data_IF_369204871352
#
_entry.id   IF_369204871352
#
_cell.length_a   1.000
_cell.length_b   1.000
_cell.length_c   1.000
_cell.angle_alpha   90.00
_cell.angle_beta   90.00
_cell.angle_gamma   90.00
#
_symmetry.space_group_name_H-M   'P 1'
#
loop_
_entity.id
_entity.type
_entity.pdbx_description
1 polymer ?
#
# COMPACT_ATOMS: atom_id res chain seq x y z
N UNK A 1 -24.61 21.87 -38.79
CA UNK A 1 -24.50 21.41 -37.36
C UNK A 1 -23.45 20.87 -36.98
N UNK A 2 -22.21 21.61 -36.29
CA UNK A 2 -21.00 21.25 -35.76
C UNK A 2 -20.71 20.27 -34.83
N UNK A 3 -19.91 18.70 -34.93
CA UNK A 3 -19.62 18.26 -34.18
C UNK A 3 -18.82 18.50 -33.01
N UNK A 4 -19.05 18.04 -31.22
CA UNK A 4 -18.48 18.55 -30.41
C UNK A 4 -16.99 18.68 -30.55
N UNK A 5 -16.27 19.78 -29.64
CA UNK A 5 -14.89 19.63 -29.27
C UNK A 5 -14.29 18.25 -28.63
N UNK A 6 -14.77 17.76 -28.00
CA UNK A 6 -15.07 16.53 -26.96
C UNK A 6 -13.48 15.79 -27.91
N UNK A 7 -13.73 15.08 -29.17
CA UNK A 7 -12.57 14.19 -29.82
C UNK A 7 -11.42 14.75 -29.49
N UNK A 8 -10.79 16.02 -29.59
CA UNK A 8 -9.25 16.35 -29.24
C UNK A 8 -8.92 15.86 -28.07
N UNK A 9 -9.58 16.10 -27.03
CA UNK A 9 -9.17 15.53 -25.32
C UNK A 9 -9.06 13.55 -25.52
N UNK A 10 -9.37 13.15 -26.20
CA UNK A 10 -9.28 11.83 -26.04
C UNK A 10 -7.79 11.26 -26.67
N UNK A 11 -7.02 12.33 -27.77
CA UNK A 11 -6.11 12.10 -28.26
C UNK A 11 -4.65 11.64 -27.85
N UNK A 12 -4.62 12.38 -26.36
CA UNK A 12 -3.41 12.92 -25.92
C UNK A 12 -3.07 11.65 -24.68
N UNK A 13 -3.65 10.97 -24.35
CA UNK A 13 -3.78 9.56 -23.07
C UNK A 13 -2.77 8.87 -24.36
N UNK A 14 -2.76 8.28 -25.27
CA UNK A 14 -2.37 7.22 -26.11
C UNK A 14 -1.24 7.23 -26.60
N UNK A 15 -0.55 8.26 -26.36
CA UNK A 15 0.95 8.42 -27.17
C UNK A 15 2.27 8.89 -26.36
N UNK A 16 2.16 8.06 -24.57
CA UNK A 16 3.03 7.23 -24.08
C UNK A 16 3.23 5.71 -23.78
N UNK A 17 3.38 4.79 -24.64
CA UNK A 17 4.05 3.60 -24.82
C UNK A 17 4.58 3.53 -25.87
N UNK A 18 5.72 4.29 -25.73
CA UNK A 18 6.42 4.41 -26.97
C UNK A 18 7.50 3.00 -26.23
N UNK A 19 7.37 2.07 -27.20
CA UNK A 19 8.42 0.94 -26.68
C UNK A 19 9.99 1.55 -26.71
N UNK A 20 11.08 0.97 -25.60
CA UNK A 20 12.35 1.16 -25.75
C UNK A 20 12.93 0.08 -26.26
N UNK A 21 14.09 0.20 -27.03
CA UNK A 21 14.84 -0.82 -28.07
C UNK A 21 15.71 -1.55 -26.79
N UNK A 22 15.64 -2.36 -26.68
CA UNK A 22 16.79 -3.28 -26.07
C UNK A 22 17.93 -3.50 -26.91
N UNK A 23 18.85 -2.10 -26.56
CA UNK A 23 20.28 -2.70 -26.72
C UNK A 23 21.21 -3.28 -25.89
N UNK A 24 21.79 -4.18 -26.55
CA UNK A 24 22.91 -5.17 -25.89
C UNK A 24 23.85 -4.70 -24.88
N UNK A 25 23.84 -5.29 -23.91
CA UNK A 25 25.10 -5.43 -22.69
C UNK A 25 26.30 -5.23 -23.50
N UNK A 26 26.99 -4.05 -23.53
CA UNK A 26 28.45 -3.95 -23.65
C UNK A 26 29.08 -4.11 -22.74
N UNK A 27 30.25 -4.64 -22.09
CA UNK A 27 31.22 -4.74 -21.07
C UNK A 27 31.64 -3.17 -20.42
N UNK A 28 31.06 -2.95 -19.27
CA UNK A 28 32.05 -1.31 -18.57
C UNK A 28 33.57 -1.20 -18.34
N UNK A 29 34.12 -0.35 -18.93
CA UNK A 29 35.49 -0.46 -18.68
C UNK A 29 35.28 -0.03 -17.22
N UNK A 30 36.78 -0.31 -16.96
CA UNK A 30 37.38 0.33 -15.37
C UNK A 30 37.49 1.47 -15.62
N UNK A 31 37.05 1.78 -13.84
CA UNK A 31 36.96 3.49 -13.96
C UNK A 31 38.63 3.54 -13.25
N UNK A 32 39.46 4.63 -13.92
CA UNK A 32 40.40 4.66 -13.19
C UNK A 32 40.41 5.64 -11.47
N UNK A 33 41.16 4.91 -10.77
CA UNK A 33 41.71 5.64 -9.53
C UNK A 33 41.79 7.13 -10.05
N UNK A 34 41.10 8.05 -8.59
CA UNK A 34 41.27 9.93 -8.82
C UNK A 34 42.58 9.67 -7.47
N UNK A 35 43.04 10.58 -8.15
CA UNK A 35 44.14 11.19 -7.17
C UNK A 35 43.51 11.88 -5.90
N UNK A 36 43.92 12.07 -4.41
CA UNK A 36 43.23 12.47 -3.54
C UNK A 36 44.40 13.65 -3.58
N UNK A 37 43.68 14.74 -3.82
CA UNK A 37 44.52 16.17 -3.33
C UNK A 37 43.68 16.45 -2.43
N UNK A 38 43.98 17.27 -1.34
CA UNK A 38 43.86 17.96 -0.30
C UNK A 38 43.47 19.45 -0.88
N UNK A 39 42.13 19.96 -0.96
CA UNK A 39 42.12 21.25 -1.06
C UNK A 39 41.01 21.88 -0.28
N UNK A 40 41.30 22.74 0.71
CA UNK A 40 40.53 24.04 1.50
C UNK A 40 39.32 23.49 1.74
N UNK A 41 38.93 23.23 2.60
CA UNK A 41 37.26 23.65 3.03
C UNK A 41 36.77 24.49 3.03
N UNK A 42 35.96 25.10 2.20
CA UNK A 42 35.28 26.25 1.62
C UNK A 42 33.86 25.65 2.43
N UNK A 43 33.18 25.66 3.79
CA UNK A 43 31.73 25.58 4.27
C UNK A 43 30.98 26.12 3.40
N UNK A 44 30.56 25.39 2.27
CA UNK A 44 29.50 25.73 2.01
C UNK A 44 28.37 25.64 2.76
N UNK A 45 27.56 27.00 2.78
CA UNK A 45 26.49 26.81 4.00
C UNK A 45 25.49 25.94 3.63
N UNK A 46 25.19 24.43 4.47
CA UNK A 46 24.10 23.48 4.28
C UNK A 46 23.02 24.23 3.95
N UNK A 47 22.40 23.49 2.85
CA UNK A 47 21.33 24.68 2.80
C UNK A 47 20.34 23.13 3.40
N UNK A 48 19.41 23.82 4.19
CA UNK A 48 18.45 22.98 4.74
C UNK A 48 17.61 22.59 3.39
N UNK A 49 17.25 20.82 4.15
CA UNK A 49 16.49 20.34 2.83
C UNK A 49 15.40 20.68 2.77
N UNK A 50 14.88 21.05 1.19
CA UNK A 50 13.59 21.30 1.11
C UNK A 50 12.84 20.95 1.99
N UNK A 51 11.67 21.98 2.52
CA UNK A 51 10.49 20.98 3.40
C UNK A 51 9.47 20.96 2.65
N UNK A 52 8.73 19.75 2.75
CA UNK A 52 7.56 19.13 1.76
C UNK A 52 6.91 20.56 1.89
N UNK A 53 5.81 20.99 0.57
CA UNK A 53 5.17 21.66 0.48
C UNK A 53 3.66 21.67 1.44
N UNK A 54 3.03 22.52 2.34
CA UNK A 54 2.19 22.56 2.94
C UNK A 54 1.25 21.37 2.33
N UNK A 55 0.42 20.87 3.25
CA UNK A 55 -0.27 19.76 2.59
C UNK A 55 -1.72 19.60 3.58
N UNK A 56 -2.86 19.48 2.87
CA UNK A 56 -4.08 18.97 3.68
C UNK A 56 -5.02 17.76 3.40
N UNK A 57 -5.62 17.34 4.23
CA UNK A 57 -6.85 16.56 4.22
C UNK A 57 -7.98 17.01 4.77
N UNK A 58 -9.07 16.64 3.99
CA UNK A 58 -10.40 16.90 4.21
C UNK A 58 -11.34 15.81 4.25
N UNK A 59 -12.12 15.78 5.22
CA UNK A 59 -12.93 14.40 5.04
C UNK A 59 -14.36 14.99 4.85
N UNK A 60 -15.37 14.07 4.26
CA UNK A 60 -16.78 14.49 4.00
C UNK A 60 -17.67 14.10 4.86
N UNK A 61 -18.43 15.14 5.37
CA UNK A 61 -19.48 15.27 6.67
C UNK A 61 -21.03 16.02 6.02
N UNK A 62 -21.25 14.56 5.43
CA UNK A 62 -22.72 15.57 4.73
C UNK A 62 -22.44 15.87 3.62
N UNK A 63 -22.79 17.01 3.69
CA UNK A 63 -22.89 18.13 2.44
C UNK A 63 -21.39 19.10 2.62
N UNK A 64 -20.69 18.79 3.37
CA UNK A 64 -19.74 19.78 3.93
C UNK A 64 -17.84 18.97 3.83
N UNK A 65 -17.16 19.87 3.38
CA UNK A 65 -15.99 19.34 3.78
C UNK A 65 -15.13 19.39 5.27
N UNK A 66 -14.88 19.16 5.99
CA UNK A 66 -13.73 19.47 6.98
C UNK A 66 -12.37 19.12 7.39
N UNK A 67 -11.38 19.73 7.02
CA UNK A 67 -10.14 19.42 7.46
C UNK A 67 -10.01 19.11 8.50
N UNK A 68 -9.60 17.85 8.58
CA UNK A 68 -8.88 17.00 9.85
C UNK A 68 -7.80 16.90 9.41
N UNK A 69 -7.04 17.09 8.78
CA UNK A 69 -5.48 16.99 9.19
C UNK A 69 -4.65 17.98 8.16
N UNK A 70 -3.58 18.11 8.48
CA UNK A 70 -2.78 19.51 8.00
C UNK A 70 -0.90 19.09 8.44
N UNK A 71 -0.24 19.31 7.44
CA UNK A 71 1.28 18.16 7.17
C UNK A 71 2.03 19.17 8.56
N UNK A 72 1.83 20.36 8.97
CA UNK A 72 2.34 21.13 9.27
C UNK A 72 1.94 20.77 11.55
N UNK A 73 1.03 20.43 11.15
CA UNK A 73 0.23 20.10 12.36
C UNK A 73 0.15 18.67 12.33
N UNK A 74 0.94 18.01 11.67
CA UNK A 74 0.92 16.21 11.74
C UNK A 74 1.03 16.18 13.46
N UNK A 75 1.00 15.07 13.86
CA UNK A 75 1.15 14.60 15.24
C UNK A 75 2.31 13.74 15.25
N UNK A 76 3.54 14.07 16.23
CA UNK A 76 5.09 13.17 16.09
C UNK A 76 4.95 11.58 16.32
N UNK A 77 3.09 11.27 16.92
CA UNK A 77 2.60 9.74 17.11
C UNK A 77 1.53 9.79 17.34
N UNK A 78 0.80 8.82 16.34
CA UNK A 78 -0.29 7.99 16.45
C UNK A 78 -0.49 6.83 17.45
N UNK A 79 -1.94 7.67 18.33
CA UNK A 79 -1.70 6.72 19.43
C UNK A 79 -2.74 5.82 19.17
N UNK A 80 -3.25 4.48 18.14
CA UNK A 80 -3.96 4.02 17.63
C UNK A 80 -5.45 4.69 17.91
N UNK A 81 -5.72 5.85 17.90
CA UNK A 81 -6.77 6.78 17.77
C UNK A 81 -7.46 6.21 16.54
N UNK A 82 -8.97 5.66 16.19
CA UNK A 82 -9.69 5.91 14.72
C UNK A 82 -10.56 6.81 14.63
N UNK A 83 -10.18 8.11 14.30
CA UNK A 83 -10.76 9.58 14.23
C UNK A 83 -11.56 9.26 12.62
N UNK A 84 -10.83 8.76 11.80
CA UNK A 84 -11.61 8.94 10.64
C UNK A 84 -12.32 7.37 10.50
N UNK A 85 -12.26 6.40 11.16
CA UNK A 85 -13.18 5.03 10.98
C UNK A 85 -14.66 5.71 11.65
N UNK A 86 -14.57 6.81 12.30
CA UNK A 86 -16.02 7.42 13.03
C UNK A 86 -16.84 8.25 11.41
N UNK A 87 -16.15 8.00 10.63
CA UNK A 87 -16.87 8.59 9.33
C UNK A 87 -17.13 7.34 8.08
N UNK A 88 -16.64 6.36 8.40
CA UNK A 88 -17.14 5.21 7.54
C UNK A 88 -18.16 4.32 8.03
N UNK A 89 -19.31 4.27 7.12
CA UNK A 89 -20.37 3.46 7.09
C UNK A 89 -19.94 1.80 6.90
N UNK A 90 -19.79 1.16 7.90
CA UNK A 90 -19.34 0.15 8.15
C UNK A 90 -20.12 -0.90 7.56
N UNK A 91 -20.07 -2.29 6.68
CA UNK A 91 -20.89 -3.40 6.26
C UNK A 91 -20.38 -4.43 6.70
N UNK A 92 -20.68 -5.00 7.62
CA UNK A 92 -20.47 -7.05 7.37
C UNK A 92 -20.37 -7.65 6.31
N UNK A 93 -19.19 -7.79 6.54
CA UNK A 93 -18.31 -9.38 5.51
C UNK A 93 -18.73 -10.28 6.32
N UNK A 94 -18.29 -10.79 7.27
CA UNK A 94 -18.05 -12.52 8.43
C UNK A 94 -17.96 -11.96 9.45
N UNK A 95 -17.49 -13.04 10.50
CA UNK A 95 -17.59 -12.45 11.79
C UNK A 95 -16.17 -12.14 11.66
N UNK A 96 -16.13 -11.01 12.46
CA UNK A 96 -14.75 -10.16 11.92
C UNK A 96 -13.79 -9.80 11.37
N UNK A 97 -14.96 -9.50 10.23
CA UNK A 97 -14.66 -8.69 8.99
C UNK A 97 -15.73 -7.74 8.81
N UNK A 98 -15.48 -6.10 8.38
CA UNK A 98 -16.19 -5.42 7.85
C UNK A 98 -15.36 -4.63 6.61
N UNK A 99 -16.24 -3.70 6.14
CA UNK A 99 -15.56 -2.70 5.07
C UNK A 99 -16.42 -1.70 5.04
N UNK A 100 -15.99 -0.54 4.69
CA UNK A 100 -16.57 0.74 4.28
C UNK A 100 -15.80 1.71 3.76
N UNK A 101 -16.26 2.70 3.44
CA UNK A 101 -15.59 4.06 2.40
C UNK A 101 -15.66 4.79 3.08
N UNK A 102 -14.72 6.32 2.52
CA UNK A 102 -14.90 7.06 2.96
C UNK A 102 -14.19 7.78 2.10
N UNK A 103 -14.96 9.52 1.83
CA UNK A 103 -14.50 10.50 0.96
C UNK A 103 -14.02 11.69 1.25
N UNK A 104 -12.41 12.04 0.87
CA UNK A 104 -11.34 12.70 1.12
C UNK A 104 -10.93 13.50 0.23
N UNK A 105 -11.03 14.68 0.41
CA UNK A 105 -10.58 15.77 -0.24
C UNK A 105 -9.02 16.55 -0.35
N UNK A 106 -8.41 16.67 -0.68
CA UNK A 106 -6.88 16.88 -0.74
C UNK A 106 -6.54 18.08 -1.77
N UNK A 107 -5.32 18.70 -1.77
CA UNK A 107 -4.28 19.17 -2.66
C UNK A 107 -3.98 18.74 -3.63
N UNK A 108 -3.86 19.30 -4.96
CA UNK A 108 -3.91 18.60 -6.32
C UNK A 108 -4.13 17.22 -6.64
N UNK A 109 -4.16 16.02 -7.22
CA UNK A 109 -4.71 14.73 -7.98
C UNK A 109 -5.44 14.31 -6.55
N UNK A 110 -5.26 14.77 -5.05
CA UNK A 110 -6.27 14.15 -3.98
C UNK A 110 -7.56 14.93 -4.13
N UNK A 111 -7.88 15.99 -4.71
CA UNK A 111 -9.00 16.67 -4.73
C UNK A 111 -10.19 15.47 -4.46
N UNK A 112 -10.46 14.53 -4.75
CA UNK A 112 -11.75 13.94 -4.64
C UNK A 112 -10.92 12.23 -4.56
N UNK A 113 -10.63 11.52 -3.35
CA UNK A 113 -10.35 10.52 -2.86
C UNK A 113 -11.09 10.00 -2.34
N UNK A 114 -11.52 8.82 -3.31
CA UNK A 114 -12.05 7.27 -1.80
C UNK A 114 -11.27 6.59 -1.44
N UNK A 115 -11.45 6.59 0.14
CA UNK A 115 -10.62 5.56 0.75
C UNK A 115 -11.70 3.95 1.32
N UNK A 116 -11.21 3.01 0.47
CA UNK A 116 -11.71 1.97 0.78
C UNK A 116 -11.15 1.30 2.25
N UNK A 117 -12.07 1.07 3.22
CA UNK A 117 -11.13 0.68 4.33
C UNK A 117 -11.73 -1.14 4.49
N UNK A 118 -10.64 -1.78 4.85
CA UNK A 118 -11.31 -3.27 5.51
C UNK A 118 -10.27 -3.92 6.94
N UNK A 119 -11.41 -4.00 7.54
CA UNK A 119 -10.87 -4.89 9.30
C UNK A 119 -11.17 -5.68 9.05
N UNK A 120 -10.21 -6.53 9.57
CA UNK A 120 -10.02 -8.07 9.93
C UNK A 120 -9.25 -8.31 11.42
N UNK A 121 -10.18 -8.83 12.43
CA UNK A 121 -9.56 -9.80 13.46
C UNK A 121 -9.16 -11.09 13.03
N UNK A 122 -7.59 -10.94 13.02
CA UNK A 122 -7.04 -11.70 12.53
C UNK A 122 -7.12 -13.32 13.74
N UNK A 123 -7.87 -12.94 14.91
CA UNK A 123 -8.57 -14.13 15.73
C UNK A 123 -9.34 -15.09 15.45
N UNK A 124 -10.40 -14.19 14.21
CA UNK A 124 -11.76 -14.77 13.63
C UNK A 124 -11.39 -15.23 11.89
N UNK A 125 -10.06 -14.82 11.92
CA UNK A 125 -9.74 -14.91 10.06
C UNK A 125 -8.84 -15.96 9.72
N UNK A 126 -8.42 -16.47 9.22
CA UNK A 126 -7.47 -17.20 8.33
C UNK A 126 -6.82 -16.77 7.35
N UNK A 127 -5.55 -15.93 7.40
CA UNK A 127 -4.50 -15.33 6.39
C UNK A 127 -3.77 -16.30 5.60
N UNK A 128 -3.81 -16.23 4.16
CA UNK A 128 -2.47 -16.88 3.22
C UNK A 128 -2.26 -16.23 2.27
N UNK A 129 -0.77 -16.12 2.14
CA UNK A 129 -1.07 -16.02 0.49
C UNK A 129 -0.96 -16.70 -0.70
N UNK A 130 -1.49 -16.15 -1.74
CA UNK A 130 -1.72 -16.60 -3.15
C UNK A 130 -0.34 -15.99 -3.83
N UNK A 131 0.13 -17.02 -4.90
CA UNK A 131 1.19 -16.57 -5.42
C UNK A 131 0.88 -17.10 -7.16
N UNK A 132 1.72 -16.10 -7.67
CA UNK A 132 1.76 -16.35 -9.38
C UNK A 132 2.97 -17.42 -9.93
N UNK A 133 3.96 -16.35 -9.56
CA UNK A 133 5.88 -16.88 -9.43
C UNK A 133 5.85 -17.70 -9.32
N UNK A 134 5.36 -18.99 -8.55
CA UNK A 134 5.84 -20.06 -8.37
C UNK A 134 5.32 -21.00 -9.20
N UNK A 135 4.55 -20.84 -10.45
CA UNK A 135 4.08 -21.66 -11.11
C UNK A 135 4.71 -21.51 -11.91
N UNK A 136 5.24 -19.63 -12.63
CA UNK A 136 5.82 -19.78 -14.06
C UNK A 136 6.55 -18.61 -14.16
N UNK A 137 7.18 -18.39 -12.96
CA UNK A 137 7.40 -16.76 -12.50
C UNK A 137 7.33 -15.79 -13.07
N UNK A 138 6.04 -15.55 -12.88
CA UNK A 138 5.20 -14.44 -13.51
C UNK A 138 4.46 -14.19 -12.71
N UNK A 139 4.41 -12.17 -13.10
CA UNK A 139 3.07 -11.68 -12.39
C UNK A 139 2.06 -12.16 -13.35
N UNK A 140 1.27 -13.07 -12.86
CA UNK A 140 -0.34 -13.42 -13.36
C UNK A 140 -1.12 -13.43 -12.62
N UNK A 141 -1.42 -12.83 -11.43
CA UNK A 141 -2.03 -12.89 -10.41
C UNK A 141 -3.10 -11.79 -10.30
N UNK A 142 -4.60 -12.32 -10.33
CA UNK A 142 -5.24 -11.02 -10.74
C UNK A 142 -6.89 -11.66 -9.59
N UNK A 143 -7.79 -10.29 -9.41
CA UNK A 143 -8.73 -10.83 -8.62
C UNK A 143 -9.94 -11.50 -9.44
N UNK A 144 -9.66 -12.27 -10.44
CA UNK A 144 -10.34 -13.51 -10.80
C UNK A 144 -9.74 -14.56 -10.77
N UNK A 145 -8.78 -14.91 -10.26
CA UNK A 145 -8.19 -16.34 -8.92
C UNK A 145 -8.08 -15.91 -7.46
N UNK A 146 -9.30 -15.23 -7.39
CA UNK A 146 -9.32 -15.65 -6.01
C UNK A 146 -10.54 -16.70 -5.57
N UNK A 147 -10.26 -17.51 -5.01
CA UNK A 147 -10.77 -18.52 -4.49
C UNK A 147 -12.41 -17.86 -4.08
N UNK A 148 -13.98 -18.81 -4.05
CA UNK A 148 -14.99 -18.47 -3.65
C UNK A 148 -14.89 -18.04 -1.87
N UNK A 149 -14.11 -19.52 -1.45
CA UNK A 149 -14.15 -19.33 -0.37
C UNK A 149 -13.51 -18.00 0.68
N UNK A 150 -12.74 -17.44 0.17
CA UNK A 150 -12.16 -15.83 0.80
C UNK A 150 -12.95 -14.52 0.31
N UNK A 151 -13.12 -14.12 1.59
CA UNK A 151 -14.14 -12.90 1.34
C UNK A 151 -13.55 -11.41 1.55
N UNK A 152 -11.81 -11.70 1.61
CA UNK A 152 -11.33 -10.52 0.92
C UNK A 152 -9.82 -11.22 0.31
N UNK A 153 -9.75 -10.35 -0.37
CA UNK A 153 -8.80 -10.73 -1.46
C UNK A 153 -7.34 -9.11 -1.63
N UNK A 154 -6.17 -9.03 -1.59
CA UNK A 154 -5.46 -7.80 -1.69
C UNK A 154 -3.96 -7.82 -2.21
N UNK A 155 -3.88 -7.23 -3.28
CA UNK A 155 -2.33 -7.57 -3.80
C UNK A 155 -1.40 -7.51 -2.50
N UNK A 156 -0.29 -8.05 -2.94
CA UNK A 156 0.74 -7.94 -1.75
C UNK A 156 2.25 -7.87 -2.05
N UNK A 157 2.74 -7.19 -0.85
CA UNK A 157 4.12 -6.65 -1.14
C UNK A 157 4.27 -5.55 -1.94
N UNK A 158 5.70 -5.28 -2.25
CA UNK A 158 6.11 -4.93 -3.63
C UNK A 158 6.21 -5.43 -4.34
N UNK A 159 6.95 -5.04 -5.89
CA UNK A 159 7.50 -5.98 -6.94
C UNK A 159 8.29 -5.46 -7.86
N UNK A 160 9.35 -6.38 -8.27
CA UNK A 160 10.37 -5.83 -9.25
C UNK A 160 10.04 -6.76 -10.50
N UNK A 161 9.90 -6.55 -11.64
CA UNK A 161 9.99 -7.17 -12.42
C UNK A 161 8.68 -8.40 -12.13
N UNK A 162 8.59 -9.25 -12.35
CA UNK A 162 7.90 -10.57 -12.42
C UNK A 162 8.05 -11.29 -10.75
N UNK A 163 8.79 -10.83 -10.27
CA UNK A 163 8.69 -11.11 -8.37
C UNK A 163 7.83 -10.21 -7.44
N UNK A 164 8.03 -10.69 -6.34
CA UNK A 164 7.46 -10.27 -5.39
C UNK A 164 9.12 -9.14 -4.82
N UNK A 165 8.89 -8.09 -4.44
CA UNK A 165 10.59 -7.45 -3.88
C UNK A 165 10.80 -7.84 -2.07
N UNK A 166 12.08 -8.66 -1.78
CA UNK A 166 12.42 -9.30 -0.41
C UNK A 166 11.74 -10.40 0.05
N UNK A 167 11.72 -10.65 1.34
CA UNK A 167 11.29 -11.99 1.61
C UNK A 167 10.13 -12.22 1.22
N UNK A 168 9.57 -13.51 1.37
CA UNK A 168 8.56 -14.53 0.88
C UNK A 168 8.42 -15.60 1.67
N UNK A 169 8.27 -16.11 2.70
CA UNK A 169 7.61 -17.00 3.12
C UNK A 169 5.87 -17.20 2.80
N UNK A 170 5.98 -19.30 2.57
CA UNK A 170 4.65 -19.33 1.78
C UNK A 170 5.05 -21.42 2.75
N UNK A 171 3.31 -21.30 3.48
CA UNK A 171 3.31 -22.56 4.20
C UNK A 171 4.61 -22.54 4.58
N UNK A 172 5.38 -21.90 5.26
CA UNK A 172 6.69 -21.87 6.33
C UNK A 172 8.25 -22.22 5.25
N UNK A 173 7.99 -22.17 4.17
CA UNK A 173 9.08 -22.54 2.94
C UNK A 173 9.18 -20.66 2.93
N UNK A 174 10.57 -20.52 2.45
CA UNK A 174 11.32 -19.09 2.05
C UNK A 174 11.40 -19.31 0.70
N UNK A 175 10.97 -18.93 0.22
CA UNK A 175 10.51 -18.99 -1.58
C UNK A 175 11.90 -17.48 -1.79
N UNK A 176 11.41 -16.22 -1.55
CA UNK A 176 12.50 -14.71 -1.50
C UNK A 176 13.35 -15.04 -0.32
N UNK A 177 14.43 -14.49 -0.53
CA UNK A 177 15.77 -13.62 0.59
C UNK A 177 14.58 -12.40 1.01
N UNK A 178 15.58 -12.27 2.14
CA UNK A 178 14.82 -10.74 2.59
C UNK A 178 15.64 -9.53 1.95
N UNK A 179 14.50 -8.71 1.67
CA UNK A 179 15.39 -7.33 1.03
C UNK A 179 16.01 -6.69 1.94
N UNK A 180 16.82 -5.89 1.31
CA UNK A 180 17.62 -4.59 2.42
C UNK A 180 17.36 -2.97 2.04
N UNK A 181 16.69 -2.55 2.89
CA UNK A 181 16.43 -0.80 2.61
C UNK A 181 15.75 -0.87 4.30
N UNK A 182 16.29 0.45 4.41
CA UNK A 182 16.07 1.61 6.10
C UNK A 182 14.15 1.71 6.22
N UNK A 183 13.60 1.42 5.59
CA UNK A 183 12.03 1.55 4.91
C UNK A 183 11.86 0.23 4.92
N UNK A 184 11.69 -0.99 4.92
CA UNK A 184 11.32 -2.21 4.79
C UNK A 184 10.74 -2.77 6.06
N UNK A 185 9.20 -3.31 5.76
CA UNK A 185 8.67 -4.13 7.14
C UNK A 185 8.23 -4.97 6.45
N UNK A 186 8.22 -6.51 7.40
CA UNK A 186 8.12 -7.48 6.78
C UNK A 186 6.72 -7.65 7.82
N UNK A 187 5.68 -8.33 6.79
CA UNK A 187 4.39 -8.76 7.34
C UNK A 187 4.71 -10.06 7.77
N UNK A 188 4.42 -10.49 8.97
CA UNK A 188 4.61 -12.13 9.56
C UNK A 188 3.51 -12.40 10.22
N UNK A 189 2.62 -13.76 9.65
CA UNK A 189 1.77 -14.43 10.26
C UNK A 189 2.55 -16.47 10.67
N UNK A 190 2.31 -16.34 11.75
CA UNK A 190 3.06 -17.46 12.82
C UNK A 190 2.25 -18.75 12.04
N UNK A 191 2.45 -20.10 12.59
CA UNK A 191 1.60 -21.31 12.69
C UNK A 191 0.87 -21.19 13.39
N UNK A 192 0.33 -20.30 14.04
CA UNK A 192 -0.60 -20.13 15.30
C UNK A 192 -1.75 -18.88 14.45
N UNK A 193 -1.16 -18.38 13.50
CA UNK A 193 -2.25 -17.38 12.96
C UNK A 193 -2.21 -15.93 13.57
N UNK A 194 -1.22 -15.72 14.28
CA UNK A 194 -0.96 -14.76 14.91
C UNK A 194 -0.42 -13.78 13.64
N UNK A 195 -0.36 -12.58 13.59
CA UNK A 195 0.53 -11.53 12.81
C UNK A 195 1.32 -10.71 13.90
N UNK A 196 2.30 -10.28 13.53
CA UNK A 196 3.26 -9.29 13.91
C UNK A 196 4.22 -8.54 12.55
N UNK A 197 5.02 -7.40 13.15
CA UNK A 197 5.66 -6.72 12.04
C UNK A 197 7.20 -6.70 12.58
N UNK A 198 8.32 -7.13 11.60
CA UNK A 198 8.97 -6.53 11.29
C UNK A 198 9.56 -5.85 10.94
N UNK A 199 10.21 -4.69 11.49
CA UNK A 199 10.55 -3.58 10.81
C UNK A 199 12.00 -3.45 10.71
N UNK A 200 12.63 -3.03 9.56
CA UNK A 200 14.00 -3.14 9.23
C UNK A 200 14.47 -4.16 8.69
N UNK A 201 15.93 -4.24 9.41
CA UNK A 201 16.48 -6.17 8.69
C UNK A 201 15.89 -7.17 9.03
N UNK A 202 15.40 -7.88 7.90
CA UNK A 202 15.19 -9.12 8.61
C UNK A 202 15.69 -10.15 8.72
N UNK A 203 16.00 -11.36 9.45
CA UNK A 203 16.56 -12.36 9.70
C UNK A 203 16.11 -13.17 8.55
N UNK A 204 17.07 -13.85 7.96
CA UNK A 204 16.71 -14.94 6.93
C UNK A 204 16.36 -16.56 7.82
N UNK A 205 15.84 -17.20 7.51
CA UNK A 205 15.16 -18.79 8.74
C UNK A 205 14.68 -18.47 9.94
N UNK A 206 13.53 -17.65 10.01
CA UNK A 206 13.30 -17.65 11.23
C UNK A 206 11.61 -18.72 11.64
N UNK A 207 12.42 -19.83 12.55
CA UNK A 207 11.23 -20.89 12.95
C UNK A 207 9.75 -20.07 13.35
N UNK A 208 8.48 -20.90 12.62
CA UNK A 208 7.26 -20.72 13.64
C UNK A 208 6.64 -19.65 12.75
N UNK A 209 7.25 -19.38 11.39
CA UNK A 209 6.74 -18.23 10.41
C UNK A 209 6.08 -19.71 9.33
N UNK A 210 4.73 -19.06 9.56
CA UNK A 210 4.12 -19.73 8.44
C UNK A 210 3.82 -19.23 6.81
N UNK A 211 3.80 -17.88 7.54
CA UNK A 211 3.74 -16.85 6.08
C UNK A 211 3.96 -15.65 6.11
N UNK A 212 4.80 -15.04 5.41
CA UNK A 212 5.33 -13.16 5.35
C UNK A 212 5.75 -13.32 3.96
N UNK A 213 5.56 -11.52 3.58
CA UNK A 213 6.18 -10.72 2.67
C UNK A 213 6.73 -9.82 3.27
N UNK A 214 7.66 -9.13 2.53
CA UNK A 214 8.51 -7.74 2.77
C UNK A 214 7.81 -6.49 2.00
N UNK A 215 7.38 -5.62 2.17
CA UNK A 215 7.00 -4.49 1.38
C UNK A 215 7.97 -3.24 1.73
N UNK A 216 7.72 -2.36 1.43
CA UNK A 216 7.96 -0.79 1.23
C UNK A 216 7.58 0.19 0.67
N UNK A 217 7.82 1.58 1.54
CA UNK A 217 7.84 2.17 2.27
C UNK A 217 7.02 1.80 3.87
N UNK A 218 7.79 1.57 4.98
CA UNK A 218 7.38 1.86 6.10
C UNK A 218 6.57 3.35 6.44
N UNK A 219 4.77 3.37 6.48
CA UNK A 219 4.17 4.39 6.97
C UNK A 219 4.84 4.35 8.46
N UNK A 220 4.25 3.57 8.94
CA UNK A 220 4.01 3.59 10.74
C UNK A 220 5.46 2.54 10.96
N UNK A 221 5.71 3.18 12.17
CA UNK A 221 6.15 1.91 13.64
C UNK A 221 5.99 2.65 14.68
N UNK A 222 5.52 1.89 15.35
CA UNK A 222 4.69 2.07 16.72
C UNK A 222 4.42 3.46 17.09
N UNK A 223 3.63 3.87 15.61
CA UNK A 223 3.00 4.97 15.60
C UNK A 223 3.19 6.26 15.24
N UNK A 224 4.96 6.24 14.76
CA UNK A 224 5.79 6.96 14.48
C UNK A 224 5.83 6.85 12.65
N UNK A 225 5.78 8.23 12.14
CA UNK A 225 5.82 8.33 10.42
C UNK A 225 7.75 8.29 11.08
N UNK A 226 8.43 7.37 10.17
CA UNK A 226 9.50 7.67 9.54
C UNK A 226 10.04 8.86 9.08
N UNK A 227 11.14 9.91 9.94
CA UNK A 227 11.31 10.76 9.39
C UNK A 227 12.08 10.56 7.60
N UNK A 228 12.08 9.97 7.11
CA UNK A 228 12.78 9.83 5.71
C UNK A 228 11.12 9.90 4.90
N UNK A 229 10.23 10.04 5.49
CA UNK A 229 8.76 10.07 4.80
C UNK A 229 8.26 12.08 5.08
N UNK A 230 8.93 12.35 5.84
CA UNK A 230 8.69 14.05 6.22
C UNK A 230 10.24 14.61 5.21
N UNK A 231 10.97 13.99 4.80
CA UNK A 231 11.66 15.17 4.22
C UNK A 231 12.32 15.00 2.55
N UNK A 232 12.19 15.78 1.81
CA UNK A 232 12.20 16.01 0.15
C UNK A 232 13.59 14.93 -0.14
N UNK A 233 14.84 14.78 0.28
CA UNK A 233 15.92 14.19 0.37
C UNK A 233 16.18 13.07 1.19
N UNK A 234 15.17 11.98 1.26
CA UNK A 234 15.85 11.15 1.80
C UNK A 234 15.14 9.85 0.98
N UNK A 235 15.92 9.89 -0.71
CA UNK A 235 15.92 8.86 -1.72
C UNK A 235 14.44 8.57 -2.02
N UNK A 236 13.42 9.05 -1.45
CA UNK A 236 11.98 8.44 -1.52
C UNK A 236 11.35 9.29 -2.50
N UNK A 237 10.37 9.36 -3.28
CA UNK A 237 9.58 10.21 -3.38
C UNK A 237 8.57 10.68 -3.07
N UNK A 238 8.37 11.32 -1.89
CA UNK A 238 7.31 11.58 -1.60
C UNK A 238 6.45 12.99 -1.49
N UNK A 239 6.33 13.35 -3.03
CA UNK A 239 5.45 14.37 -3.57
C UNK A 239 4.90 13.76 -4.51
N UNK A 240 4.96 12.34 -4.97
CA UNK A 240 4.67 12.15 -5.98
C UNK A 240 3.20 11.31 -5.33
N UNK A 241 1.87 11.75 -6.07
CA UNK A 241 0.48 11.11 -6.18
C UNK A 241 0.32 10.22 -6.81
N UNK A 242 -0.34 9.42 -6.01
CA UNK A 242 -0.83 8.24 -6.64
C UNK A 242 -2.41 7.11 -5.78
N UNK A 243 -2.95 6.49 -6.78
CA UNK A 243 -3.56 5.64 -6.14
C UNK A 243 -2.84 4.87 -5.07
N UNK A 244 -3.37 4.66 -4.11
CA UNK A 244 -2.16 3.65 -2.50
C UNK A 244 -2.90 2.82 -2.12
N UNK A 245 -2.10 1.24 -1.46
CA UNK A 245 -2.45 0.64 -1.03
C UNK A 245 -1.98 0.49 0.21
N UNK A 246 -2.33 0.23 1.32
CA UNK A 246 -1.88 0.18 2.33
C UNK A 246 -2.03 -0.96 3.59
N UNK A 247 -1.16 -1.84 4.71
CA UNK A 247 -1.59 -2.55 5.52
C UNK A 247 -1.25 -2.37 6.80
N UNK A 248 -2.22 -2.29 7.81
CA UNK A 248 -1.23 -1.89 9.07
C UNK A 248 -1.98 -3.04 10.54
N UNK A 249 -1.70 -2.49 11.52
CA UNK A 249 -2.69 -3.15 12.28
C UNK A 249 -2.64 -2.15 13.39
N UNK A 250 -3.86 -2.25 14.13
CA UNK A 250 -4.32 -1.32 15.36
C UNK A 250 -3.48 -2.49 16.94
N UNK A 251 -3.51 -1.58 17.74
CA UNK A 251 -3.09 -1.96 19.24
C UNK A 251 -3.49 -3.21 19.48
N UNK A 252 -5.05 -3.32 19.35
CA UNK A 252 -5.71 -4.58 19.39
C UNK A 252 -5.43 -5.80 18.91
N UNK A 253 -5.05 -5.54 17.94
CA UNK A 253 -4.59 -6.42 16.86
C UNK A 253 -5.08 -6.50 15.42
N UNK A 254 -6.42 -6.10 15.27
CA UNK A 254 -7.02 -5.45 14.32
C UNK A 254 -6.31 -5.11 12.91
N UNK A 255 -6.41 -5.77 11.81
CA UNK A 255 -5.80 -5.37 11.00
C UNK A 255 -6.74 -4.57 9.79
N UNK A 256 -5.92 -3.07 9.29
CA UNK A 256 -6.82 -2.41 8.46
C UNK A 256 -6.10 -2.77 7.31
N UNK A 257 -6.69 -2.86 5.86
CA UNK A 257 -6.23 -2.26 4.74
C UNK A 257 -7.19 -1.36 4.26
N UNK A 258 -6.35 -0.09 3.57
CA UNK A 258 -6.78 1.01 2.97
C UNK A 258 -6.29 1.33 1.58
N UNK A 259 -7.29 1.38 0.82
CA UNK A 259 -7.03 1.15 -0.53
C UNK A 259 -7.47 2.77 -1.05
N UNK A 260 -6.89 3.78 -1.86
CA UNK A 260 -7.24 4.59 -2.41
C UNK A 260 -7.75 4.88 -3.93
N UNK A 261 -8.84 5.46 -4.25
CA UNK A 261 -9.33 5.69 -5.82
C UNK A 261 -10.02 7.10 -6.06
N UNK A 262 -9.62 7.45 -7.57
CA UNK A 262 -10.38 8.48 -7.86
C UNK A 262 -11.38 8.53 -7.60
N UNK A 263 -12.50 9.52 -7.06
CA UNK A 263 -14.07 9.12 -6.93
C UNK A 263 -14.69 10.67 -7.57
N UNK A 264 -13.71 11.02 -8.44
CA UNK A 264 -14.16 12.64 -9.34
C UNK A 264 -15.41 11.85 -10.32
N UNK A 265 -15.46 10.73 -11.11
CA UNK A 265 -15.70 10.95 -12.30
C UNK A 265 -16.94 9.01 -11.90
N UNK A 266 -16.57 8.87 -11.46
CA UNK A 266 -17.30 7.08 -11.23
C UNK A 266 -16.32 6.15 -11.68
N UNK A 267 -16.76 5.09 -11.02
CA UNK A 267 -15.85 3.86 -11.04
C UNK A 267 -15.08 3.68 -11.98
N UNK A 268 -15.56 4.03 -13.04
CA UNK A 268 -15.20 3.52 -14.62
C UNK A 268 -13.45 4.50 -14.23
N UNK A 269 -13.35 5.51 -14.23
CA UNK A 269 -12.08 6.25 -13.82
C UNK A 269 -10.98 6.24 -12.29
N UNK A 270 -11.75 5.67 -11.44
CA UNK A 270 -11.13 5.25 -10.41
C UNK A 270 -9.73 4.42 -10.38
N UNK A 271 -9.52 3.81 -11.68
CA UNK A 271 -8.11 3.42 -12.20
C UNK A 271 -7.01 4.30 -12.19
N UNK A 272 -7.89 5.69 -12.27
CA UNK A 272 -6.64 7.15 -12.47
C UNK A 272 -5.38 7.05 -11.96
N UNK A 273 -4.58 6.62 -11.59
CA UNK A 273 -3.21 6.64 -10.44
C UNK A 273 -3.07 8.40 -9.84
N UNK A 274 -4.49 9.39 -9.49
CA UNK A 274 -4.65 10.13 -8.94
C UNK A 274 -4.93 9.72 -7.19
N UNK A 275 -4.30 10.22 -6.73
CA UNK A 275 -4.80 10.08 -4.74
C UNK A 275 -3.90 10.38 -4.15
N UNK A 276 -3.11 10.07 -3.38
CA UNK A 276 -2.37 10.32 -1.87
C UNK A 276 -0.64 10.54 -2.25
N UNK A 277 0.05 11.39 -1.31
CA UNK A 277 0.87 11.08 -1.14
C UNK A 277 1.67 10.44 -0.28
N UNK A 278 2.63 9.55 -0.42
CA UNK A 278 3.24 8.60 0.64
C UNK A 278 3.03 9.60 2.61
N UNK A 279 3.15 10.27 2.74
CA UNK A 279 3.20 10.85 3.48
C UNK A 279 1.49 11.07 4.57
N UNK A 280 0.89 11.43 3.14
CA UNK A 280 -0.57 12.03 3.39
C UNK A 280 -1.07 10.60 3.97
N UNK A 281 -1.00 8.94 2.88
CA UNK A 281 -1.21 8.19 3.22
C UNK A 281 -0.64 7.50 4.62
N UNK A 282 0.56 7.87 5.13
CA UNK A 282 0.59 7.91 6.36
C UNK A 282 -0.16 8.00 7.68
N UNK A 283 -0.98 9.17 7.11
CA UNK A 283 -1.82 9.99 8.38
C UNK A 283 -3.51 9.64 8.43
N UNK A 284 -3.48 9.02 6.77
CA UNK A 284 -4.55 8.09 6.64
C UNK A 284 -4.69 7.24 7.78
N UNK A 285 -3.64 5.93 7.53
CA UNK A 285 -3.44 4.65 8.31
C UNK A 285 -3.42 5.15 9.79
N UNK A 286 -2.81 5.97 10.75
CA UNK A 286 -2.78 6.83 12.10
C UNK A 286 -3.93 6.97 12.34
N UNK A 287 -4.90 7.71 11.59
CA UNK A 287 -5.83 7.99 11.71
C UNK A 287 -7.11 6.83 11.51
N UNK A 288 -7.40 6.21 11.04
CA UNK A 288 -7.53 4.89 10.86
C UNK A 288 -7.31 4.15 12.29
N UNK A 289 -6.45 4.15 12.89
CA UNK A 289 -5.99 4.00 14.14
C UNK A 289 -4.79 2.80 14.30
N UNK A 290 -4.06 2.64 13.05
CA UNK A 290 -2.81 1.90 12.86
C UNK A 290 -2.09 2.28 13.66
N UNK A 291 -0.80 1.89 14.47
CA UNK A 291 0.34 1.86 15.14
C UNK A 291 1.19 1.39 14.06
N UNK A 292 1.39 0.11 13.24
CA UNK A 292 1.86 -0.02 12.51
C UNK A 292 1.55 0.09 10.72
N UNK A 293 2.00 0.22 10.09
CA UNK A 293 1.80 0.16 8.69
C UNK A 293 2.81 0.06 7.60
N UNK A 294 2.78 -0.44 6.73
CA UNK A 294 3.26 -0.23 5.40
C UNK A 294 2.73 -0.07 3.83
N UNK A 295 3.21 0.64 3.12
CA UNK A 295 2.57 0.69 1.27
C UNK A 295 2.53 -0.76 1.13
N UNK A 296 1.78 -1.28 0.27
CA UNK A 296 1.82 -1.94 -1.11
C UNK A 296 1.87 -1.60 -2.51
N UNK A 297 1.80 -2.42 -3.24
CA UNK A 297 2.03 -1.95 -4.64
C UNK A 297 0.86 -1.64 -4.97
N UNK A 298 1.00 0.22 -5.00
CA UNK A 298 -0.59 0.92 -5.39
C UNK A 298 -0.53 1.15 -7.24
N UNK A 299 -0.88 2.13 -7.34
CA UNK A 299 -1.16 2.68 -8.73
C UNK A 299 -2.09 1.76 -9.44
N UNK A 300 -1.84 1.29 -10.59
CA UNK A 300 -2.19 0.65 -11.40
C UNK A 300 -2.54 -0.98 -10.77
N UNK A 301 -1.49 -1.15 -10.09
CA UNK A 301 -1.32 -2.91 -9.35
C UNK A 301 -2.47 -2.39 -8.56
N UNK A 302 -3.21 -1.71 -7.63
CA UNK A 302 -3.49 -1.72 -6.67
C UNK A 302 -5.22 -2.85 -7.04
N UNK A 303 -5.03 -3.49 -6.28
CA UNK A 303 -6.48 -4.46 -6.36
C UNK A 303 -6.96 -4.96 -4.89
N UNK A 304 -8.19 -5.03 -5.06
CA UNK A 304 -9.17 -5.32 -3.69
C UNK A 304 -10.48 -5.94 -3.75
N UNK A 305 -10.70 -7.20 -3.57
CA UNK A 305 -11.76 -7.80 -3.52
C UNK A 305 -12.31 -7.83 -2.22
N UNK A 306 -14.16 -7.92 -2.04
CA UNK A 306 -14.67 -8.09 -0.75
C UNK A 306 -15.95 -8.54 -1.28
N UNK A 307 -15.76 -10.21 -0.47
CA UNK A 307 -17.57 -10.67 -0.47
C UNK A 307 -18.00 -10.45 0.57
N UNK A 308 -19.56 -9.93 0.05
CA UNK A 308 -20.19 -9.94 1.35
C UNK A 308 -20.92 -10.94 1.42
N UNK A 309 -22.16 -11.67 2.64
CA UNK A 309 -22.78 -12.77 2.51
C UNK A 309 -24.26 -12.32 1.92
N UNK A 310 -24.88 -12.81 0.25
CA UNK A 310 -25.77 -12.41 0.21
C UNK A 310 -26.00 -10.99 -0.89
N UNK A 311 -24.91 -10.42 -0.85
CA UNK A 311 -24.81 -9.40 -1.68
C UNK A 311 -23.47 -9.42 -2.78
N UNK A 312 -23.53 -8.49 -4.03
CA UNK A 312 -22.65 -9.06 -4.80
C UNK A 312 -21.20 -8.32 -4.34
N UNK A 313 -20.57 -9.51 -5.10
CA UNK A 313 -18.72 -9.32 -4.77
C UNK A 313 -18.48 -7.61 -5.01
N UNK A 314 -18.04 -7.14 -4.60
CA UNK A 314 -17.48 -6.01 -4.58
C UNK A 314 -15.77 -6.02 -4.93
N UNK A 315 -15.19 -5.81 -5.89
CA UNK A 315 -13.65 -5.68 -7.44
C UNK A 315 -13.43 -4.39 -7.34
N UNK A 316 -12.39 -3.76 -6.97
CA UNK A 316 -11.52 -2.33 -7.03
C UNK A 316 -10.73 -3.37 -8.10
N UNK A 317 -10.57 -3.76 -8.91
CA UNK A 317 -9.71 -4.54 -10.03
C UNK A 317 -7.98 -3.36 -10.25
N UNK A 318 -6.89 -3.51 -10.62
CA UNK A 318 -6.39 -3.16 -10.82
C UNK A 318 -6.07 -3.19 -12.56
N UNK A 319 -5.28 -2.95 -13.70
CA UNK A 319 -4.58 -2.72 -14.83
C UNK A 319 -3.69 -3.82 -14.91
N UNK A 320 -3.10 -3.93 -13.84
CA UNK A 320 -1.42 -4.26 -14.06
C UNK A 320 -1.92 -5.97 -13.05
N UNK A 321 -1.59 -6.99 -13.52
CA UNK A 321 -1.15 -8.09 -12.61
C UNK A 321 -0.16 -7.80 -11.96
N UNK A 322 -0.05 -8.85 -10.76
CA UNK A 322 0.71 -8.98 -10.05
C UNK A 322 1.22 -10.33 -9.68
N UNK A 323 2.53 -10.64 -8.84
CA UNK A 323 2.68 -12.23 -8.28
C UNK A 323 2.58 -12.64 -7.08
N UNK A 324 1.33 -11.89 -5.95
CA UNK A 324 1.50 -11.67 -4.83
C UNK A 324 0.42 -11.55 -4.04
N UNK A 325 -0.38 -12.28 -3.93
CA UNK A 325 -1.64 -11.74 -2.84
C UNK A 325 -2.05 -12.19 -1.66
N UNK A 326 -2.51 -11.55 -0.41
CA UNK A 326 -3.04 -11.74 0.49
C UNK A 326 -4.86 -12.07 0.30
N UNK A 327 -4.70 -13.65 0.66
CA UNK A 327 -6.06 -13.96 1.18
C UNK A 327 -6.46 -13.95 2.51
N UNK A 328 -7.81 -13.67 2.70
CA UNK A 328 -8.72 -13.83 4.13
C UNK A 328 -9.63 -14.90 3.84
N UNK A 329 -10.00 -15.35 4.82
CA UNK A 329 -10.68 -16.47 5.34
C UNK A 329 -11.84 -16.33 6.56
N UNK A 330 -12.94 -16.51 6.29
CA UNK A 330 -13.59 -17.13 7.47
C UNK A 330 -12.68 -18.14 8.60
N UNK A 331 -12.93 -17.86 9.62
CA UNK A 331 -12.64 -19.24 10.51
C UNK A 331 -13.70 -20.08 10.96
N UNK A 332 -13.66 -20.85 10.68
CA UNK A 332 -15.18 -21.70 10.73
C UNK A 332 -15.00 -21.71 12.30
N UNK A 333 -16.17 -21.54 13.11
CA UNK A 333 -16.52 -22.14 14.30
C UNK A 333 -16.12 -23.30 14.52
N UNK A 334 -14.78 -23.65 15.38
CA UNK A 334 -14.57 -25.15 15.65
C UNK A 334 -15.68 -25.44 16.38
N UNK A 335 -16.01 -26.93 16.00
CA UNK A 335 -17.23 -27.32 16.27
C UNK A 335 -16.73 -27.80 17.56
N UNK A 336 -17.30 -27.94 18.39
CA UNK A 336 -17.07 -27.60 20.06
C UNK A 336 -17.67 -29.20 20.14
N UNK A 337 -16.61 -30.07 19.58
CA UNK A 337 -16.99 -31.69 19.89
C UNK A 337 -17.59 -32.11 21.55
N UNK A 338 -19.11 -31.94 21.75
CA UNK A 338 -19.39 -32.71 22.65
C UNK A 338 -18.94 -34.16 23.02
#
# INVERSE_FOLDING_TARGET
MTAPQWRRLAAVALVAVGAVPVTSIASLPSLPSLPVALQGAVTRPVALPPSLPPSLLAVREGNRWRTWWRSEHAPARWTGRAELAEHVTWRPVAPGMAWGAIELAGSGEAWRTDVIVVLIDPRRARLALDTAFTRALRRDWSLDRVPEAARVAVNAGQFVADLPWGWVVLDGKQYLPPGRGPLASAFVIDTGGHVRWQHGPVAAAQPGVAWAFQSYPTLLDSGRISPALTRADAGIDVFHRDARLAIGTRPDGTLVIAMTRFGALGERLGMVPFGLTTPEMAAVMGALGTTDAVLLDGGISAQLLVRESGVETRRWAGIRRVPLALLVYPRSAATRGN
#
